data_IF_522606586750
#
_entry.id   IF_522606586750
#
_cell.length_a   1.000
_cell.length_b   1.000
_cell.length_c   1.000
_cell.angle_alpha   90.00
_cell.angle_beta   90.00
_cell.angle_gamma   90.00
#
_symmetry.space_group_name_H-M   'P 1'
#
loop_
_entity.id
_entity.type
_entity.pdbx_description
1 polymer ?
#
# COMPACT_ATOMS: atom_id res chain seq x y z
N UNK A 1 -11.15 -3.73 9.53
CA UNK A 1 -11.38 -1.98 9.15
C UNK A 1 -10.69 -1.31 8.67
N UNK A 2 -10.78 -1.13 6.96
CA UNK A 2 -9.85 -0.35 6.22
C UNK A 2 -10.28 0.93 6.40
N UNK A 3 -10.94 1.42 7.39
CA UNK A 3 -11.45 2.81 7.42
C UNK A 3 -10.42 3.71 8.21
N UNK A 4 -9.32 3.79 8.59
CA UNK A 4 -8.30 4.06 9.06
C UNK A 4 -7.05 4.46 7.81
N UNK A 5 -7.12 4.09 6.85
CA UNK A 5 -5.94 4.27 5.52
C UNK A 5 -6.76 5.67 4.84
N UNK A 6 -5.93 6.65 4.82
CA UNK A 6 -6.75 8.11 3.69
C UNK A 6 -6.28 7.41 2.38
N UNK A 7 -7.28 8.00 1.43
CA UNK A 7 -7.19 7.61 0.34
C UNK A 7 -6.14 7.61 -0.56
N UNK A 8 -4.69 8.70 -0.18
CA UNK A 8 -3.64 8.06 -1.01
C UNK A 8 -2.72 7.03 0.10
N UNK A 9 -3.20 6.49 1.36
CA UNK A 9 -2.14 5.18 1.56
C UNK A 9 -3.16 3.99 1.02
N UNK A 10 -4.39 4.04 0.40
CA UNK A 10 -4.90 3.08 0.03
C UNK A 10 -4.66 2.87 -1.40
N UNK A 11 -4.38 4.28 -2.51
CA UNK A 11 -3.78 3.96 -3.22
C UNK A 11 -1.94 3.43 -3.07
N UNK A 12 -1.71 3.58 -2.48
CA UNK A 12 0.05 3.26 -2.22
C UNK A 12 0.13 1.92 -1.86
N UNK A 13 -1.17 1.18 -0.74
CA UNK A 13 -0.91 -0.20 -0.91
C UNK A 13 -2.00 -0.90 -1.73
N UNK A 14 -3.04 -0.54 -2.71
CA UNK A 14 -3.22 -0.80 -3.85
C UNK A 14 -2.19 -1.28 -5.11
N UNK A 15 -0.97 -0.26 -5.30
CA UNK A 15 -0.41 -0.47 -5.96
C UNK A 15 0.92 -1.65 -5.45
N UNK A 16 0.93 -1.46 -4.11
CA UNK A 16 1.54 -2.72 -3.55
C UNK A 16 1.25 -3.93 -4.01
N UNK A 17 -0.26 -4.16 -3.24
CA UNK A 17 -0.65 -5.63 -3.65
C UNK A 17 -0.89 -5.58 -4.86
N UNK A 18 -0.84 -4.61 -6.32
CA UNK A 18 -0.62 -4.74 -7.65
C UNK A 18 1.07 -5.70 -8.01
N UNK A 19 2.10 -5.13 -7.25
CA UNK A 19 3.47 -5.35 -7.22
C UNK A 19 4.08 -4.49 -7.85
N UNK A 20 4.27 -3.07 -8.00
CA UNK A 20 4.17 -2.15 -8.11
C UNK A 20 5.59 -2.22 -7.22
N UNK A 21 6.32 -1.34 -7.61
CA UNK A 21 7.84 -1.06 -6.92
C UNK A 21 7.85 0.62 -6.44
N UNK A 22 8.40 0.74 -5.18
CA UNK A 22 8.28 2.46 -4.91
C UNK A 22 8.53 3.32 -5.71
N UNK A 23 9.49 2.83 -6.47
CA UNK A 23 9.85 3.76 -7.57
C UNK A 23 8.55 3.78 -8.92
N UNK A 24 8.22 2.91 -9.14
CA UNK A 24 7.06 2.70 -9.94
C UNK A 24 5.80 3.33 -9.37
N UNK A 25 5.41 3.46 -7.88
CA UNK A 25 4.23 3.89 -7.20
C UNK A 25 4.89 5.47 -7.17
N UNK A 26 5.91 5.80 -6.66
CA UNK A 26 5.88 7.38 -6.52
C UNK A 26 5.82 7.99 -8.12
N UNK A 27 5.95 7.35 -9.31
CA UNK A 27 6.21 7.64 -10.52
C UNK A 27 4.34 8.13 -11.36
N UNK A 28 3.59 6.93 -10.50
CA UNK A 28 2.41 6.95 -10.67
C UNK A 28 1.84 8.19 -10.00
N UNK A 29 1.83 7.92 -8.65
CA UNK A 29 0.71 8.99 -7.52
C UNK A 29 2.06 10.32 -7.54
N UNK A 30 2.79 10.94 -8.76
CA UNK A 30 3.40 12.33 -8.66
C UNK A 30 4.23 12.62 -7.36
N UNK A 31 4.49 11.55 -6.48
CA UNK A 31 5.11 12.09 -5.11
C UNK A 31 6.70 11.29 -5.26
N UNK A 32 7.57 11.61 -4.65
CA UNK A 32 8.56 11.16 -4.11
C UNK A 32 8.88 9.55 -3.30
N UNK A 33 10.17 8.68 -3.84
CA UNK A 33 9.80 7.60 -3.58
C UNK A 33 10.01 7.59 -1.95
N UNK A 34 10.65 8.91 -0.81
CA UNK A 34 10.56 8.56 0.57
C UNK A 34 9.25 9.00 0.97
N UNK A 35 8.34 9.67 0.18
CA UNK A 35 6.87 9.93 0.39
C UNK A 35 6.21 8.92 0.59
N UNK A 36 6.45 7.87 -0.90
CA UNK A 36 5.94 6.77 -0.54
C UNK A 36 6.64 5.30 0.60
N UNK A 37 7.68 5.45 1.03
CA UNK A 37 8.01 5.12 2.23
C UNK A 37 7.78 5.27 3.38
N UNK A 38 7.72 6.70 3.37
CA UNK A 38 6.80 7.00 4.93
C UNK A 38 5.03 6.52 4.99
N UNK A 39 4.65 6.96 3.48
CA UNK A 39 2.97 6.18 3.60
C UNK A 39 2.94 4.76 4.08
N UNK A 40 3.83 3.67 3.17
CA UNK A 40 4.02 2.44 3.52
C UNK A 40 4.45 2.48 5.57
N UNK A 41 5.44 2.79 5.90
CA UNK A 41 5.50 2.99 7.17
C UNK A 41 4.01 3.56 8.06
N UNK A 42 3.64 4.27 8.04
CA UNK A 42 2.24 4.74 8.48
C UNK A 42 1.10 3.61 8.46
N UNK A 43 1.03 3.12 6.88
CA UNK A 43 -0.04 2.15 6.51
C UNK A 43 0.90 0.39 7.55
N UNK A 44 2.13 0.38 7.57
CA UNK A 44 2.59 -0.94 8.35
C UNK A 44 2.12 -0.76 10.09
N UNK A 45 2.24 0.59 10.78
CA UNK A 45 2.00 0.99 11.86
C UNK A 45 0.38 0.63 12.33
N UNK A 46 -0.31 1.75 11.49
CA UNK A 46 -1.64 1.82 11.72
C UNK A 46 -2.13 0.39 11.53
N UNK A 47 -1.52 -0.54 10.44
CA UNK A 47 -2.33 -2.14 10.44
C UNK A 47 -1.48 -3.11 11.45
N UNK A 48 -0.46 -2.79 12.08
CA UNK A 48 0.38 -4.06 12.82
C UNK A 48 1.12 -4.38 12.22
N UNK A 49 1.80 -4.31 10.75
CA UNK A 49 2.01 -5.00 9.54
C UNK A 49 3.65 -5.19 9.66
N UNK A 50 4.03 -5.64 9.67
CA UNK A 50 5.68 -6.02 9.50
C UNK A 50 6.40 -6.55 8.79
N UNK A 51 5.55 -6.77 7.33
CA UNK A 51 5.74 -7.57 6.45
C UNK A 51 4.79 -7.43 5.39
N UNK A 52 5.88 -7.07 4.29
CA UNK A 52 4.89 -6.41 2.54
C UNK A 52 4.12 -7.58 2.26
N UNK A 53 4.33 -9.41 2.50
CA UNK A 53 3.24 -10.29 1.61
C UNK A 53 2.18 -9.91 3.13
N UNK A 54 2.51 -9.68 4.32
CA UNK A 54 0.95 -9.34 5.09
C UNK A 54 0.56 -8.34 4.27
N UNK A 55 1.05 -7.48 4.21
CA UNK A 55 0.61 -6.44 3.54
C UNK A 55 -0.78 -6.32 2.26
N UNK A 56 -0.06 -7.00 1.34
CA UNK A 56 -0.03 -7.35 0.21
C UNK A 56 -1.56 -8.47 0.88
N UNK A 57 -1.42 -9.49 1.37
CA UNK A 57 -2.60 -10.29 2.01
C UNK A 57 -3.94 -9.58 2.52
N UNK A 58 -3.47 -8.30 3.07
CA UNK A 58 -4.12 -7.39 4.01
C UNK A 58 -5.06 -6.97 3.28
N UNK A 59 -4.25 -5.90 1.75
CA UNK A 59 -5.08 -5.52 0.78
C UNK A 59 -6.01 -6.26 -0.19
N UNK A 60 -5.51 -7.48 -0.19
CA UNK A 60 -6.47 -8.87 -0.67
C UNK A 60 -7.92 -8.89 -0.07
N UNK A 61 -7.82 -9.18 1.45
CA UNK A 61 -8.57 -9.25 2.41
C UNK A 61 -9.43 -8.15 2.42
N UNK A 62 -8.82 -7.11 2.47
CA UNK A 62 -9.62 -5.68 2.12
C UNK A 62 -10.02 -5.18 0.78
N UNK A 63 -10.29 -6.32 -0.02
CA UNK A 63 -11.08 -5.98 -1.17
C UNK A 63 -10.58 -4.63 -1.90
N UNK A 64 -8.98 -4.14 -1.35
CA UNK A 64 -8.63 -3.09 -2.78
C UNK A 64 -8.17 -3.58 -3.29
N UNK A 65 -7.55 -4.63 -3.43
CA UNK A 65 -7.00 -5.34 -5.41
C UNK A 65 -7.72 -6.73 -5.00
N UNK A 66 -8.03 -6.93 -6.63
CA UNK A 66 -8.27 -8.33 -6.84
C UNK A 66 -7.13 -8.37 -7.32
N UNK A 67 -6.11 -9.92 -6.86
CA UNK A 67 -5.18 -10.40 -7.24
C UNK A 67 -6.37 -11.19 -8.26
N UNK A 68 -6.73 -10.52 -9.19
CA UNK A 68 -7.11 -11.50 -10.80
C UNK A 68 -5.85 -11.79 -11.58
N UNK A 69 -4.83 -12.69 -11.20
CA UNK A 69 -3.89 -13.18 -12.03
C UNK A 69 -4.11 -13.64 -13.32
#
# INVERSE_FOLDING_TARGET
RTKELTPKEREVLQLLAEGKSSKEMASILHVSVKTIETHRQNIMDKLEIRTIAELTKYAIRAGLTSLDG
#
